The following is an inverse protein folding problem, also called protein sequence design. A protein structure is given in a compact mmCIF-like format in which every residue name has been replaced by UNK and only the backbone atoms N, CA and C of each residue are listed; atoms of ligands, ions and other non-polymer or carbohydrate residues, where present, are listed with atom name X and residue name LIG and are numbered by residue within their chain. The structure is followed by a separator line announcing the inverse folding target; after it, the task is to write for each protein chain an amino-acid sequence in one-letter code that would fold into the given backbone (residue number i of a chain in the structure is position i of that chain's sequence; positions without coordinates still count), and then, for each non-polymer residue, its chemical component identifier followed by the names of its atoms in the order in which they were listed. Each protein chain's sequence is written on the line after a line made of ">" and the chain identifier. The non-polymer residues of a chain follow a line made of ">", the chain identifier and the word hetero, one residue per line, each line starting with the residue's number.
data_IF_024264289584
#
_entry.id   IF_024264289584
#
_cell.length_a   1.000
_cell.length_b   1.000
_cell.length_c   1.000
_cell.angle_alpha   90.00
_cell.angle_beta   90.00
_cell.angle_gamma   90.00
#
_symmetry.space_group_name_H-M   'P 1'
#
loop_
_entity.id
_entity.type
_entity.pdbx_description
1 polymer ?
#
# COMPACT_ATOMS: atom_id res chain seq x y z
N UNK A 1 -13.40 -29.80 -21.08
CA UNK A 1 -13.25 -28.77 -20.10
C UNK A 1 -14.46 -27.70 -20.45
N UNK A 2 -15.24 -27.72 -19.27
CA UNK A 2 -16.01 -27.04 -19.06
C UNK A 2 -16.05 -25.67 -18.62
N UNK A 3 -16.12 -24.47 -18.93
CA UNK A 3 -15.38 -23.19 -18.17
C UNK A 3 -16.40 -23.39 -17.01
N UNK A 4 -15.64 -23.80 -16.03
CA UNK A 4 -16.99 -23.21 -13.99
C UNK A 4 -16.53 -22.11 -14.52
N UNK A 5 -17.77 -21.40 -14.77
CA UNK A 5 -17.83 -19.89 -14.84
C UNK A 5 -17.46 -19.43 -13.51
N UNK A 6 -16.44 -18.29 -12.76
CA UNK A 6 -16.00 -17.80 -11.40
C UNK A 6 -17.10 -17.20 -11.30
N UNK A 7 -17.53 -17.83 -9.68
CA UNK A 7 -18.63 -17.20 -9.28
C UNK A 7 -18.50 -15.84 -9.01
N UNK A 8 -19.68 -14.72 -9.11
CA UNK A 8 -19.11 -13.36 -9.05
C UNK A 8 -18.95 -12.99 -7.89
N UNK A 9 -19.04 -13.68 -6.60
CA UNK A 9 -18.64 -13.66 -5.43
C UNK A 9 -16.90 -13.78 -5.92
N UNK A 10 -16.29 -14.88 -6.50
CA UNK A 10 -14.91 -14.79 -6.28
C UNK A 10 -14.27 -13.84 -7.21
N UNK A 11 -14.99 -13.17 -8.37
CA UNK A 11 -14.13 -12.21 -8.94
C UNK A 11 -13.81 -11.05 -7.74
N UNK A 12 -15.28 -10.67 -7.14
CA UNK A 12 -15.30 -9.89 -5.98
C UNK A 12 -14.07 -10.29 -5.16
N UNK A 13 -13.85 -10.91 -4.27
CA UNK A 13 -12.40 -11.80 -3.67
C UNK A 13 -11.22 -11.18 -4.09
N UNK A 14 -10.93 -11.70 -5.36
CA UNK A 14 -9.99 -11.05 -5.82
C UNK A 14 -9.45 -9.99 -5.74
N UNK A 15 -10.49 -9.00 -6.41
CA UNK A 15 -10.44 -7.51 -6.31
C UNK A 15 -9.57 -7.14 -5.12
N UNK A 16 -10.09 -7.66 -4.11
CA UNK A 16 -9.99 -6.96 -2.87
C UNK A 16 -9.11 -7.17 -2.01
N UNK A 17 -8.55 -8.24 -2.35
CA UNK A 17 -7.42 -9.38 -1.21
C UNK A 17 -6.28 -8.55 -0.70
N UNK A 18 -6.03 -8.47 0.48
CA UNK A 18 -5.17 -7.51 0.44
C UNK A 18 -3.79 -7.63 1.05
N UNK A 19 -3.33 -8.57 0.99
CA UNK A 19 -1.88 -9.71 0.15
C UNK A 19 -1.35 -9.39 1.91
N UNK A 20 -0.04 -8.61 2.15
CA UNK A 20 0.31 -8.66 3.27
C UNK A 20 -0.24 -6.67 4.37
N UNK A 21 -0.13 -7.38 5.79
CA UNK A 21 -0.60 -6.34 6.06
C UNK A 21 0.73 -5.32 6.42
N UNK A 22 0.34 -4.02 5.86
CA UNK A 22 1.28 -2.62 5.98
C UNK A 22 0.70 -1.77 6.99
N UNK A 23 1.29 -0.78 7.70
CA UNK A 23 0.91 0.12 7.96
C UNK A 23 0.13 1.48 7.09
N UNK A 24 -0.80 2.07 7.21
CA UNK A 24 -1.10 3.20 6.44
C UNK A 24 -1.64 4.58 6.91
N UNK A 25 -1.19 5.75 6.73
CA UNK A 25 -1.69 6.43 7.87
C UNK A 25 -3.21 6.41 7.84
N UNK A 26 -4.14 6.63 9.11
CA UNK A 26 -5.81 6.58 8.74
C UNK A 26 -6.22 7.29 8.01
N UNK A 27 -7.37 7.28 8.01
CA UNK A 27 -8.18 8.24 6.87
C UNK A 27 -9.02 8.88 7.60
N UNK A 28 -8.39 9.81 8.87
CA UNK A 28 -8.89 10.81 9.52
C UNK A 28 -9.60 12.15 8.73
N UNK A 29 -10.75 12.55 9.48
CA UNK A 29 -10.83 13.74 8.18
C UNK A 29 -10.01 14.87 8.08
N UNK A 30 -10.09 15.49 6.47
CA UNK A 30 -9.10 16.08 6.23
C UNK A 30 -8.53 17.43 6.83
N UNK A 31 -9.17 17.79 7.59
CA UNK A 31 -8.87 19.42 8.61
C UNK A 31 -7.67 18.80 9.19
N UNK A 32 -8.00 17.43 10.11
CA UNK A 32 -6.95 17.20 11.08
C UNK A 32 -6.09 16.60 10.29
N UNK A 33 -5.94 15.66 9.22
CA UNK A 33 -4.89 15.36 8.59
C UNK A 33 -4.07 16.50 7.85
N UNK A 34 -4.49 17.97 7.58
CA UNK A 34 -3.80 18.97 7.31
C UNK A 34 -3.45 19.51 8.73
N UNK A 35 -3.78 19.76 10.30
CA UNK A 35 -3.40 20.21 10.96
C UNK A 35 -2.83 19.35 12.01
N UNK A 36 -2.57 17.67 11.62
CA UNK A 36 -1.44 17.11 12.22
C UNK A 36 -0.12 17.39 11.18
N UNK A 37 -0.58 17.85 9.60
CA UNK A 37 1.12 17.94 8.87
C UNK A 37 1.61 19.32 9.32
N UNK A 38 0.86 20.32 9.63
CA UNK A 38 1.29 21.41 9.97
C UNK A 38 2.03 21.28 11.56
N UNK A 39 1.41 20.68 12.91
CA UNK A 39 2.41 19.73 13.96
C UNK A 39 3.73 19.15 13.13
N UNK A 40 3.71 18.59 12.59
CA UNK A 40 4.42 17.68 12.46
C UNK A 40 5.64 18.63 11.57
N UNK A 41 5.18 20.13 10.60
CA UNK A 41 6.41 20.70 10.42
C UNK A 41 6.61 21.67 11.36
N UNK A 42 5.91 21.89 12.47
CA UNK A 42 6.23 23.15 13.59
C UNK A 42 7.73 23.30 13.84
N UNK A 43 8.04 24.24 14.00
CA UNK A 43 9.26 24.95 13.84
C UNK A 43 9.95 24.37 15.57
N UNK A 44 10.99 23.67 15.09
CA UNK A 44 12.15 23.67 16.48
C UNK A 44 12.95 24.78 16.41
N UNK A 45 14.11 24.90 17.54
CA UNK A 45 15.00 25.82 17.70
C UNK A 45 16.44 25.32 16.32
N UNK A 46 16.39 24.08 16.02
CA UNK A 46 16.95 23.87 14.95
C UNK A 46 17.00 23.41 13.99
N UNK A 47 15.51 23.73 13.73
CA UNK A 47 15.21 22.82 12.30
C UNK A 47 14.42 22.09 12.11
N UNK A 48 13.66 21.88 10.83
CA UNK A 48 13.41 20.74 10.81
C UNK A 48 13.80 19.56 9.77
N UNK A 49 14.31 18.32 11.15
CA UNK A 49 15.12 17.09 10.53
C UNK A 49 14.77 17.01 8.83
N UNK A 50 16.12 16.40 8.24
CA UNK A 50 16.02 16.08 6.90
C UNK A 50 14.47 14.97 6.25
N UNK A 51 14.68 13.78 7.34
CA UNK A 51 14.12 12.66 7.73
C UNK A 51 12.61 13.29 7.93
N UNK A 52 11.93 14.46 8.79
CA UNK A 52 10.74 14.86 8.99
C UNK A 52 10.33 16.04 8.23
N UNK A 53 11.33 16.53 7.07
CA UNK A 53 11.05 17.17 5.91
C UNK A 53 10.63 16.76 4.94
N UNK A 54 11.02 15.38 4.84
CA UNK A 54 10.67 14.58 3.48
C UNK A 54 9.35 13.95 3.74
N UNK A 55 9.22 13.50 5.36
CA UNK A 55 8.31 12.88 5.73
C UNK A 55 6.94 14.02 5.65
N UNK A 56 6.91 15.10 5.81
CA UNK A 56 5.84 16.22 5.77
C UNK A 56 5.55 16.36 3.74
N UNK A 57 6.55 16.29 3.29
CA UNK A 57 6.51 16.27 1.72
C UNK A 57 5.43 14.91 1.20
N UNK A 58 5.96 13.89 1.73
CA UNK A 58 5.11 12.73 1.47
C UNK A 58 3.63 12.67 1.95
N UNK A 59 3.38 12.66 2.99
CA UNK A 59 1.76 13.21 3.44
C UNK A 59 1.52 14.53 2.63
N UNK A 60 1.62 15.45 2.51
CA UNK A 60 1.39 16.38 1.73
C UNK A 60 0.83 15.81 0.23
N UNK A 61 1.63 14.55 -0.78
CA UNK A 61 1.37 14.47 -1.80
C UNK A 61 0.18 12.86 -1.41
N UNK A 62 0.12 12.59 -0.46
CA UNK A 62 -0.54 11.59 0.13
C UNK A 62 -2.25 11.96 0.34
N UNK A 63 -1.93 13.28 0.63
CA UNK A 63 -3.66 13.85 1.35
C UNK A 63 -3.89 14.48 -0.42
N UNK A 64 -2.73 14.89 -0.92
CA UNK A 64 -3.67 15.35 -2.42
C UNK A 64 -4.17 14.12 -3.22
N UNK A 65 -3.38 13.08 -3.12
CA UNK A 65 -3.75 11.72 -3.97
C UNK A 65 -5.03 11.72 -3.29
N UNK A 66 -5.20 11.36 -2.23
CA UNK A 66 -6.11 10.94 -1.32
C UNK A 66 -7.73 11.42 -1.53
N UNK A 67 -7.51 13.15 -2.15
CA UNK A 67 -8.44 13.90 -2.59
C UNK A 67 -8.94 13.88 -3.65
N UNK A 68 -8.16 12.93 -4.25
CA UNK A 68 -8.70 12.90 -5.76
C UNK A 68 -8.03 14.16 -6.92
N UNK A 69 -7.01 14.19 -6.38
CA UNK A 69 -6.07 15.54 -6.84
C UNK A 69 -4.64 14.77 -7.51
N UNK A 70 -4.70 13.81 -8.60
CA UNK A 70 -4.36 13.02 -9.07
C UNK A 70 -2.57 13.93 -9.77
N UNK A 71 -3.10 15.16 -10.37
CA UNK A 71 -1.75 15.72 -10.83
C UNK A 71 -1.13 16.78 -9.91
N UNK A 72 -1.44 16.88 -8.44
CA UNK A 72 -0.75 17.77 -7.49
C UNK A 72 -0.73 17.31 -6.70
N UNK A 73 -0.59 15.47 -6.69
CA UNK A 73 0.22 14.53 -6.05
C UNK A 73 1.21 14.35 -6.83
N UNK A 74 1.17 14.09 -7.95
CA UNK A 74 2.18 13.55 -9.02
C UNK A 74 3.42 14.87 -9.11
N UNK A 75 3.08 16.45 -9.03
CA UNK A 75 3.64 17.68 -8.53
C UNK A 75 4.63 17.55 -7.26
N UNK A 76 4.20 17.53 -6.50
CA UNK A 76 4.60 17.55 -4.83
C UNK A 76 5.52 16.20 -5.07
N UNK A 77 5.51 14.95 -5.29
CA UNK A 77 6.46 14.26 -5.71
C UNK A 77 7.61 14.25 -6.80
N UNK A 78 7.22 14.82 -7.43
CA UNK A 78 8.44 15.80 -8.41
C UNK A 78 9.30 16.82 -7.87
N UNK A 79 8.76 17.50 -7.17
CA UNK A 79 9.17 18.94 -6.66
C UNK A 79 10.24 18.12 -5.45
N UNK A 80 9.59 16.90 -4.65
CA UNK A 80 10.56 16.66 -4.12
C UNK A 80 11.71 15.65 -4.34
N UNK A 81 11.47 14.92 -5.79
CA UNK A 81 12.38 14.46 -6.01
C UNK A 81 14.00 15.65 -6.82
N UNK A 82 13.34 16.35 -6.82
CA UNK A 82 13.70 17.19 -7.40
C UNK A 82 15.00 17.99 -6.66
N UNK A 83 14.74 17.85 -5.35
CA UNK A 83 15.29 18.85 -4.64
C UNK A 83 16.33 17.43 -3.80
N UNK A 84 16.07 16.65 -4.28
CA UNK A 84 16.85 15.11 -3.88
C UNK A 84 18.37 15.40 -5.37
N UNK A 85 17.34 15.64 -6.33
CA UNK A 85 18.38 15.22 -7.46
C UNK A 85 19.53 16.32 -7.60
N UNK A 86 19.41 17.37 -7.41
CA UNK A 86 19.80 18.83 -7.58
C UNK A 86 20.65 18.66 -6.19
N UNK A 87 20.80 18.25 -5.22
CA UNK A 87 21.68 17.99 -3.90
C UNK A 87 22.74 16.84 -4.16
N UNK A 88 22.67 16.26 -5.31
CA UNK A 88 23.68 14.92 -5.64
C UNK A 88 25.15 15.14 -5.84
N UNK A 89 26.03 14.74 -5.35
CA UNK A 89 25.67 13.04 -4.98
C UNK A 89 25.45 13.38 -3.40
N UNK A 90 24.39 12.47 -2.66
CA UNK A 90 23.83 12.61 -1.84
C UNK A 90 24.96 11.49 -0.07
N UNK A 91 24.96 11.96 1.02
CA UNK A 91 25.28 11.06 1.81
C UNK A 91 24.37 10.20 1.99
N UNK A 92 24.69 8.68 2.11
CA UNK A 92 24.29 7.30 2.03
C UNK A 92 23.11 7.26 2.91
N UNK A 93 22.87 8.12 3.73
CA UNK A 93 21.85 8.55 4.45
C UNK A 93 20.42 8.47 4.10
N UNK A 94 20.89 9.48 3.12
CA UNK A 94 19.66 10.01 2.14
C UNK A 94 19.34 9.12 1.02
N UNK A 95 19.99 8.01 0.95
CA UNK A 95 19.58 6.98 -0.35
C UNK A 95 17.84 6.39 -0.42
N UNK A 96 17.08 6.45 0.79
CA UNK A 96 15.85 5.94 0.27
C UNK A 96 14.78 7.05 0.58
N UNK A 97 15.68 8.36 1.55
CA UNK A 97 14.66 9.33 1.09
C UNK A 97 13.92 10.39 -0.24
N UNK A 98 15.52 10.01 -1.19
CA UNK A 98 15.66 10.40 -2.65
C UNK A 98 15.45 9.43 -3.35
N UNK A 99 14.88 8.57 -3.18
CA UNK A 99 14.01 7.45 -3.96
C UNK A 99 12.62 7.40 -3.84
N UNK A 100 12.00 7.54 -2.77
CA UNK A 100 10.71 7.68 -1.90
C UNK A 100 9.30 8.26 -2.94
N UNK A 101 10.69 9.54 -2.83
CA UNK A 101 8.87 10.23 -4.22
C UNK A 101 8.55 9.53 -5.19
N UNK A 102 10.02 9.08 -6.01
CA UNK A 102 9.66 8.69 -7.49
C UNK A 102 8.66 6.91 -7.07
N UNK A 103 8.78 6.11 -5.83
CA UNK A 103 8.12 5.19 -5.63
C UNK A 103 6.61 5.69 -5.01
N UNK A 104 6.34 7.03 -4.86
CA UNK A 104 5.05 7.00 -4.64
C UNK A 104 4.26 7.31 -6.11
N UNK A 105 5.03 7.69 -6.74
CA UNK A 105 4.24 7.63 -8.38
C UNK A 105 3.60 6.21 -8.65
N UNK A 106 3.98 5.13 -8.40
CA UNK A 106 3.28 3.67 -8.74
C UNK A 106 2.61 3.22 -7.29
N UNK A 107 2.92 3.76 -6.39
CA UNK A 107 1.34 3.48 -4.93
C UNK A 107 0.29 4.90 -5.12
N UNK A 108 0.59 5.67 -6.15
CA UNK A 108 -0.64 6.24 -6.31
C UNK A 108 -1.65 5.88 -7.40
N UNK A 109 -1.03 5.17 -8.63
CA UNK A 109 -1.32 4.95 -9.47
C UNK A 109 -1.97 3.03 -9.31
N UNK A 110 -1.50 2.27 -8.34
CA UNK A 110 -2.17 1.19 -7.10
C UNK A 110 -3.56 1.80 -6.50
N UNK A 111 -3.15 2.78 -6.00
CA UNK A 111 -4.88 3.28 -5.12
C UNK A 111 -5.66 3.71 -5.34
N UNK A 112 -5.64 4.19 -7.61
CA UNK A 112 -6.17 4.82 -8.41
C UNK A 112 -6.59 3.38 -9.30
N UNK A 113 -6.08 1.89 -8.98
CA UNK A 113 -6.36 1.36 -9.69
C UNK A 113 -5.74 0.99 -11.13
N UNK A 114 -4.87 1.95 -11.38
CA UNK A 114 -3.83 1.39 -12.66
C UNK A 114 -2.51 0.94 -12.23
N UNK A 115 -3.33 -0.40 -12.16
CA UNK A 115 -2.09 -1.07 -11.95
C UNK A 115 -1.21 -1.90 -12.83
N UNK A 116 -1.74 -1.98 -13.55
CA UNK A 116 -0.90 -1.85 -14.84
C UNK A 116 0.37 -0.69 -15.12
N UNK A 117 -0.08 0.53 -15.69
CA UNK A 117 1.17 1.62 -15.54
C UNK A 117 2.15 1.53 -14.62
N UNK A 118 1.36 1.18 -12.86
CA UNK A 118 2.43 1.37 -11.80
C UNK A 118 3.31 0.20 -11.82
N UNK A 119 3.08 -0.73 -12.26
CA UNK A 119 3.91 -1.92 -12.09
C UNK A 119 5.24 -1.93 -13.66
N UNK A 120 5.08 -1.13 -14.82
CA UNK A 120 5.61 -0.75 -15.72
C UNK A 120 6.81 0.44 -14.83
N UNK A 121 6.50 0.89 -14.14
CA UNK A 121 7.21 2.27 -13.35
C UNK A 121 7.92 1.60 -12.41
N UNK A 122 7.33 0.30 -11.73
CA UNK A 122 8.72 -0.31 -10.63
C UNK A 122 9.58 -1.12 -11.63
N UNK A 123 9.33 -1.73 -12.46
CA UNK A 123 9.96 -2.32 -13.40
C UNK A 123 11.03 -1.36 -14.28
N UNK A 124 11.11 -0.30 -14.55
CA UNK A 124 11.56 0.74 -15.59
C UNK A 124 12.94 1.09 -14.37
N UNK A 125 12.62 1.46 -13.21
CA UNK A 125 13.42 2.08 -11.98
C UNK A 125 14.43 0.77 -11.88
N UNK A 126 13.71 -0.50 -11.30
CA UNK A 126 14.44 -1.52 -11.10
C UNK A 126 16.00 -2.02 -11.98
N UNK A 127 15.37 -1.53 -13.57
CA UNK A 127 16.16 -1.88 -14.66
C UNK A 127 16.76 -1.03 -14.87
N UNK A 128 16.72 0.30 -14.41
CA UNK A 128 17.84 1.39 -14.44
C UNK A 128 18.93 1.31 -13.21
N UNK A 129 18.11 1.01 -12.37
CA UNK A 129 19.12 1.10 -11.10
C UNK A 129 20.18 -0.24 -11.21
N UNK A 130 19.51 -1.64 -11.80
CA UNK A 130 20.87 -2.49 -12.18
C UNK A 130 21.35 -2.54 -13.70
N UNK A 131 21.43 -1.48 -14.12
CA UNK A 131 21.92 -1.24 -15.63
C UNK A 131 22.64 -0.24 -15.17
N UNK A 132 22.90 0.94 -14.00
CA UNK A 132 23.02 2.21 -13.77
C UNK A 132 23.21 3.51 -14.58
N UNK A 133 22.19 2.96 -15.37
CA UNK A 133 21.68 3.97 -16.25
C UNK A 133 19.86 4.76 -15.84
N UNK A 134 18.97 5.41 -16.41
CA UNK A 134 18.19 6.33 -15.68
C UNK A 134 16.77 5.51 -16.84
N UNK A 135 15.90 6.24 -16.27
CA UNK A 135 14.37 5.48 -16.16
C UNK A 135 13.62 7.24 -16.88
N UNK A 136 12.84 6.61 -17.83
CA UNK A 136 12.00 7.62 -18.25
C UNK A 136 10.54 7.40 -17.91
N UNK A 137 9.76 8.62 -17.01
CA UNK A 137 8.86 8.24 -15.97
C UNK A 137 7.64 9.86 -16.30
N UNK A 138 6.98 9.59 -17.26
CA UNK A 138 5.98 10.92 -17.44
C UNK A 138 6.89 11.83 -18.35
N UNK A 139 8.25 11.41 -19.20
CA UNK A 139 8.92 12.05 -19.83
C UNK A 139 9.21 13.42 -18.86
N UNK A 140 9.77 12.29 -17.66
CA UNK A 140 10.66 13.09 -16.72
C UNK A 140 11.66 11.79 -16.75
N UNK A 141 12.80 12.08 -16.60
CA UNK A 141 14.28 11.30 -16.44
C UNK A 141 15.13 10.66 -14.93
N UNK A 142 14.77 10.02 -14.44
CA UNK A 142 15.08 9.78 -13.22
C UNK A 142 17.00 8.83 -13.05
N UNK A 143 17.21 9.43 -13.00
CA UNK A 143 19.05 8.52 -12.86
C UNK A 143 18.61 8.40 -11.31
N UNK A 144 19.29 7.24 -11.72
CA UNK A 144 19.88 5.68 -10.39
C UNK A 144 21.05 5.51 -10.48
N UNK A 145 22.16 6.28 -10.56
CA UNK A 145 23.41 6.08 -10.49
C UNK A 145 23.92 7.36 -10.34
N UNK A 146 25.02 7.12 -9.14
CA UNK A 146 25.86 8.38 -8.64
C UNK A 146 24.85 9.13 -7.53
N UNK A 147 23.82 8.61 -6.87
CA UNK A 147 22.56 9.00 -6.28
C UNK A 147 23.14 9.69 -4.60
N UNK A 148 24.05 8.45 -4.30
CA UNK A 148 24.85 9.14 -2.98
C UNK A 148 26.53 8.76 -3.17
N UNK A 149 27.10 9.58 -2.48
CA UNK A 149 28.48 9.41 -2.55
C UNK A 149 29.07 8.30 -1.84
N UNK A 150 28.29 6.92 -1.45
CA UNK A 150 29.17 5.71 -1.06
C UNK A 150 29.70 4.82 -2.22
N UNK A 151 30.39 4.13 -1.29
CA UNK A 151 31.22 3.03 -2.46
C UNK A 151 30.30 1.88 -2.41
N UNK A 152 29.09 1.43 -1.98
CA UNK A 152 28.03 0.79 -2.55
C UNK A 152 26.62 1.40 -2.76
N UNK A 153 26.67 2.63 -3.48
CA UNK A 153 25.31 3.18 -4.14
C UNK A 153 24.50 2.85 -4.59
N UNK A 154 25.26 1.84 -5.84
CA UNK A 154 24.47 0.81 -6.71
C UNK A 154 24.08 0.10 -6.07
N UNK A 155 24.60 -0.55 -4.98
CA UNK A 155 24.18 -2.01 -4.60
C UNK A 155 23.00 -1.57 -3.71
N UNK A 156 23.23 -0.56 -2.94
CA UNK A 156 22.06 0.64 -2.31
C UNK A 156 20.45 0.39 -3.33
N UNK A 157 20.49 1.25 -4.59
CA UNK A 157 19.87 1.43 -5.26
C UNK A 157 19.55 0.55 -5.66
N UNK A 158 20.16 -0.94 -6.26
CA UNK A 158 19.30 -1.62 -6.47
C UNK A 158 18.55 -2.68 -5.69
N UNK A 159 18.97 -2.88 -4.09
CA UNK A 159 18.29 -3.63 -3.23
C UNK A 159 17.02 -2.95 -2.91
N UNK A 160 16.79 -1.20 -2.88
CA UNK A 160 15.60 -0.42 -2.26
C UNK A 160 14.67 -0.49 -3.85
N UNK A 161 14.65 -0.40 -5.05
CA UNK A 161 14.06 -0.73 -6.64
C UNK A 161 13.93 -2.30 -6.46
N UNK A 162 14.80 -2.93 -5.71
CA UNK A 162 14.07 -4.54 -6.09
C UNK A 162 12.83 -4.89 -5.06
N UNK A 163 13.61 -4.66 -3.92
CA UNK A 163 12.23 -4.53 -2.67
C UNK A 163 10.89 -3.72 -2.93
N UNK A 164 11.15 -2.73 -3.77
CA UNK A 164 9.98 -2.12 -3.98
C UNK A 164 9.29 -2.69 -5.24
N UNK A 165 9.91 -3.01 -6.14
CA UNK A 165 9.12 -4.06 -7.70
C UNK A 165 8.80 -5.43 -6.99
N UNK A 166 9.30 -6.14 -5.82
CA UNK A 166 8.68 -7.58 -5.18
C UNK A 166 7.50 -7.23 -4.52
N UNK A 167 7.49 -5.66 -3.84
CA UNK A 167 6.62 -5.41 -2.42
C UNK A 167 5.59 -4.60 -3.14
N UNK A 168 5.41 -3.90 -4.09
CA UNK A 168 4.49 -3.29 -4.53
C UNK A 168 4.39 -3.15 -5.91
N UNK A 169 4.83 -4.31 -6.67
CA UNK A 169 4.83 -4.65 -7.92
C UNK A 169 3.97 -6.05 -8.44
N UNK A 170 4.09 -6.79 -7.40
CA UNK A 170 2.85 -7.56 -7.03
C UNK A 170 1.72 -7.62 -6.92
N UNK A 171 1.72 -6.42 -5.71
CA UNK A 171 0.58 -5.53 -5.79
C UNK A 171 0.03 -5.17 -6.43
N UNK A 172 0.76 -4.54 -8.08
CA UNK A 172 0.38 -3.61 -8.82
C UNK A 172 -0.45 -4.96 -10.22
N UNK A 173 -0.15 -5.78 -10.23
CA UNK A 173 -0.27 -6.88 -10.90
C UNK A 173 -1.60 -7.96 -9.87
N UNK A 174 -1.97 -7.72 -9.05
CA UNK A 174 -2.57 -8.39 -8.28
C UNK A 174 -4.10 -7.02 -8.77
N UNK A 175 -3.75 -6.03 -8.40
CA UNK A 175 -4.59 -4.88 -8.90
C UNK A 175 -5.61 -4.92 -9.91
N UNK A 176 -4.26 -5.07 -11.31
CA UNK A 176 -5.23 -5.60 -12.40
C UNK A 176 -5.34 -6.90 -12.67
N UNK A 177 -5.60 -7.40 -11.56
CA UNK A 177 -5.87 -8.99 -12.02
C UNK A 177 -5.67 -9.84 -12.80
N UNK A 178 -4.18 -9.81 -12.75
CA UNK A 178 -2.64 -10.57 -13.48
C UNK A 178 -1.94 -11.56 -11.93
N UNK A 179 -2.89 -12.27 -11.92
CA UNK A 179 -2.22 -13.39 -10.83
C UNK A 179 -1.19 -13.97 -11.12
N UNK A 180 -1.54 -14.67 -12.33
CA UNK A 180 -0.31 -15.28 -12.95
C UNK A 180 1.06 -14.77 -12.99
N UNK A 181 0.94 -13.65 -13.62
CA UNK A 181 2.54 -12.58 -13.84
C UNK A 181 2.62 -12.22 -12.60
N UNK A 182 1.68 -11.56 -11.72
CA UNK A 182 2.28 -11.93 -9.97
C UNK A 182 2.73 -12.69 -9.28
N UNK A 183 2.55 -13.81 -9.35
CA UNK A 183 3.47 -15.42 -9.16
C UNK A 183 4.79 -15.59 -9.84
N UNK A 184 4.84 -15.20 -11.05
CA UNK A 184 5.85 -15.23 -12.07
C UNK A 184 6.79 -14.22 -11.83
N UNK A 185 6.61 -12.86 -11.77
CA UNK A 185 7.21 -12.18 -11.02
C UNK A 185 7.84 -12.50 -9.54
N UNK A 186 7.04 -12.76 -8.68
CA UNK A 186 7.72 -13.23 -7.08
C UNK A 186 8.51 -14.42 -7.34
N UNK A 187 8.71 -14.97 -8.52
CA UNK A 187 9.33 -16.25 -8.40
C UNK A 187 10.67 -15.43 -9.35
N UNK A 188 10.66 -14.94 -10.20
CA UNK A 188 11.61 -14.49 -11.06
C UNK A 188 13.12 -13.88 -9.87
N UNK A 189 12.24 -12.88 -8.81
CA UNK A 189 12.66 -12.09 -7.67
C UNK A 189 12.76 -13.06 -6.58
N UNK A 190 12.89 -14.19 -6.66
CA UNK A 190 12.97 -14.93 -5.09
C UNK A 190 12.33 -14.80 -4.29
N UNK A 191 10.81 -14.20 -4.72
CA UNK A 191 9.68 -13.16 -3.59
C UNK A 191 8.96 -14.82 -2.71
N UNK A 192 8.98 -15.90 -3.93
CA UNK A 192 8.38 -17.06 -2.90
C UNK A 192 9.14 -17.48 -1.86
N UNK A 193 8.86 -17.12 -0.76
CA UNK A 193 9.59 -17.74 0.57
C UNK A 193 8.63 -19.35 1.41
N UNK A 194 8.76 -19.22 2.67
CA UNK A 194 8.24 -20.43 3.31
C UNK A 194 7.27 -19.81 4.05
N UNK A 195 7.16 -18.02 4.09
CA UNK A 195 5.95 -17.80 4.94
C UNK A 195 5.00 -17.16 4.33
N UNK A 196 3.69 -16.40 4.20
CA UNK A 196 2.75 -16.14 3.71
C UNK A 196 2.93 -14.55 3.32
N UNK A 197 3.95 -14.15 2.47
CA UNK A 197 4.24 -12.92 1.84
C UNK A 197 3.70 -13.12 0.52
N UNK A 198 3.75 -11.78 0.10
CA UNK A 198 2.89 -11.10 -1.57
C UNK A 198 2.94 -12.25 -2.45
N UNK A 199 4.16 -12.64 -2.48
CA UNK A 199 4.59 -13.79 -3.78
C UNK A 199 4.09 -15.04 -3.28
N UNK A 200 4.26 -15.61 -2.02
CA UNK A 200 3.86 -16.84 -1.96
C UNK A 200 1.57 -16.47 -2.22
N UNK A 201 1.25 -15.49 -1.58
CA UNK A 201 0.22 -15.43 -1.65
C UNK A 201 -0.39 -15.38 -3.35
N UNK A 202 0.46 -14.80 -3.85
CA UNK A 202 0.10 -14.63 -5.52
C UNK A 202 0.00 -16.33 -6.02
N UNK A 203 0.93 -16.42 -6.08
CA UNK A 203 0.92 -17.84 -6.52
C UNK A 203 0.23 -18.85 -6.11
N UNK A 204 -0.55 -19.24 -4.46
CA UNK A 204 -1.67 -19.85 -4.18
C UNK A 204 -2.51 -19.19 -5.31
N UNK A 205 -2.97 -18.13 -5.52
CA UNK A 205 -4.05 -17.48 -6.00
C UNK A 205 -4.52 -17.92 -7.19
N UNK A 206 -3.11 -17.52 -7.99
CA UNK A 206 -2.89 -18.03 -9.27
C UNK A 206 -3.23 -19.54 -9.65
N UNK A 207 -2.43 -20.53 -8.61
CA UNK A 207 -2.75 -22.22 -8.83
C UNK A 207 -4.40 -21.85 -8.83
N UNK A 208 -4.89 -21.72 -8.12
CA UNK A 208 -6.37 -22.07 -7.65
C UNK A 208 -6.91 -21.43 -9.13
N UNK A 209 -7.07 -19.90 -9.31
CA UNK A 209 -7.69 -19.69 -10.86
C UNK A 209 -7.22 -20.65 -11.90
N UNK A 210 -6.23 -21.17 -12.04
CA UNK A 210 -5.71 -21.85 -12.99
C UNK A 210 -6.30 -23.65 -12.82
N UNK A 211 -7.29 -23.83 -11.51
CA UNK A 211 -7.99 -24.96 -11.34
C UNK A 211 -6.64 -26.02 -10.58
N UNK A 212 -5.38 -25.71 -10.54
CA UNK A 212 -4.99 -26.09 -9.55
C UNK A 212 -4.90 -26.21 -8.14
N UNK A 213 -5.88 -26.87 -7.48
CA UNK A 213 -6.90 -26.57 -6.20
C UNK A 213 -6.21 -27.35 -5.19
N UNK A 214 -5.37 -28.23 -5.78
CA UNK A 214 -4.28 -29.55 -4.98
C UNK A 214 -3.42 -28.82 -4.62
N UNK A 215 -2.48 -28.04 -5.76
CA UNK A 215 -1.45 -27.88 -5.44
C UNK A 215 -1.80 -26.04 -4.38
N UNK A 216 -2.55 -25.19 -4.50
CA UNK A 216 -2.61 -24.42 -4.10
C UNK A 216 -3.18 -24.62 -2.21
N UNK A 217 -4.18 -25.56 -2.36
CA UNK A 217 -4.14 -26.45 -1.02
C UNK A 217 -3.00 -26.30 -0.05
N UNK A 218 -1.98 -27.23 -1.06
CA UNK A 218 -0.85 -27.70 -0.34
C UNK A 218 0.20 -26.70 -0.10
N UNK A 219 0.15 -25.66 -0.67
CA UNK A 219 1.03 -24.58 -0.99
C UNK A 219 0.84 -23.73 0.79
N UNK A 220 -0.64 -23.46 0.55
CA UNK A 220 -1.07 -23.01 1.99
C UNK A 220 -0.83 -23.94 3.27
N UNK A 221 -1.11 -24.89 3.43
CA UNK A 221 -0.21 -25.89 4.48
C UNK A 221 0.96 -26.18 4.69
N UNK A 222 1.25 -25.89 3.75
CA UNK A 222 3.02 -26.38 4.09
C UNK A 222 3.58 -24.66 4.40
N UNK A 223 2.56 -23.26 4.48
CA UNK A 223 3.01 -22.41 4.88
C UNK A 223 3.60 -22.14 6.42
N UNK A 224 4.84 -21.05 6.21
CA UNK A 224 4.92 -20.82 8.18
C UNK A 224 4.19 -19.34 8.30
N UNK A 225 3.30 -19.32 9.31
CA UNK A 225 2.13 -18.45 9.56
C UNK A 225 2.66 -18.01 11.14
N UNK A 226 4.02 -17.09 11.24
CA UNK A 226 4.09 -17.08 12.81
C UNK A 226 2.94 -15.35 13.00
N UNK A 227 2.83 -14.74 12.33
CA UNK A 227 2.01 -13.42 12.82
C UNK A 227 0.64 -13.65 12.87
N UNK A 228 -0.33 -13.27 13.28
CA UNK A 228 -1.54 -13.41 13.53
C UNK A 228 -2.58 -13.35 12.22
N UNK A 229 -1.85 -12.03 11.50
CA UNK A 229 -2.00 -11.45 10.28
C UNK A 229 -2.44 -12.96 9.11
N UNK A 230 -0.75 -13.36 9.26
CA UNK A 230 -0.57 -14.59 8.68
C UNK A 230 -1.49 -15.97 8.51
N UNK A 231 -1.87 -16.16 9.93
CA UNK A 231 -2.78 -17.25 10.17
C UNK A 231 -4.25 -16.88 9.47
N UNK A 232 -4.79 -15.67 9.66
CA UNK A 232 -6.03 -14.95 8.88
C UNK A 232 -6.18 -15.36 7.65
N UNK A 233 -5.12 -14.94 7.13
CA UNK A 233 -4.66 -15.01 5.65
C UNK A 233 -4.46 -16.49 4.93
N UNK A 234 -4.05 -17.18 5.85
CA UNK A 234 -3.87 -18.77 5.50
C UNK A 234 -5.61 -19.66 5.65
N UNK A 235 -5.96 -19.40 6.67
CA UNK A 235 -7.68 -19.58 6.37
C UNK A 235 -8.41 -19.24 5.89
N UNK A 236 -8.41 -18.44 4.85
CA UNK A 236 -9.39 -17.53 4.11
C UNK A 236 -8.64 -18.28 2.42
N UNK A 237 -7.49 -18.79 2.75
CA UNK A 237 -6.74 -18.92 0.96
C UNK A 237 -7.13 -20.76 1.44
N UNK A 238 -7.49 -21.04 2.72
CA UNK A 238 -7.56 -22.53 2.66
C UNK A 238 -9.32 -22.65 2.45
N UNK A 239 -10.04 -22.26 2.73
CA UNK A 239 -11.49 -21.93 2.41
C UNK A 239 -11.67 -21.80 0.77
N UNK A 240 -10.72 -20.53 0.26
CA UNK A 240 -11.11 -20.49 -0.91
C UNK A 240 -10.90 -21.70 -1.92
N UNK A 241 -9.48 -22.35 -1.41
CA UNK A 241 -8.86 -23.19 -2.33
C UNK A 241 -10.04 -24.77 -2.09
N UNK A 242 -9.97 -24.60 -0.78
CA UNK A 242 -11.85 -26.12 -1.13
C UNK A 242 -12.59 -25.26 -1.76
N UNK A 243 -13.08 -24.57 -1.63
CA UNK A 243 -14.27 -24.00 -2.39
C UNK A 243 -13.78 -23.64 -3.92
N UNK A 244 -12.67 -23.62 -4.56
CA UNK A 244 -12.57 -23.86 -5.86
C UNK A 244 -12.51 -25.18 -6.20
N UNK A 245 -12.36 -26.21 -5.43
CA UNK A 245 -11.76 -27.37 -5.25
C UNK A 245 -13.60 -28.31 -5.62
N UNK A 246 -14.67 -27.42 -5.06
CA UNK A 246 -15.56 -28.10 -5.06
C UNK A 246 -15.86 -28.85 -3.77
N UNK A 247 -15.22 -28.87 -2.47
CA UNK A 247 -14.93 -29.12 -1.62
C UNK A 247 -16.07 -28.71 -0.07
N UNK A 248 -16.48 -29.53 0.50
CA UNK A 248 -17.04 -29.09 2.30
C UNK A 248 -16.48 -28.34 2.67
N UNK A 249 -16.42 -26.38 2.57
CA UNK A 249 -15.99 -25.61 3.36
C UNK A 249 -16.38 -25.70 5.20
N UNK A 250 -17.15 -26.64 5.64
CA UNK A 250 -18.16 -26.19 6.45
C UNK A 250 -16.86 -26.22 8.06
N UNK A 251 -15.79 -27.69 8.04
CA UNK A 251 -14.94 -27.61 9.11
C UNK A 251 -14.26 -26.49 8.87
N UNK A 252 -13.77 -25.11 8.06
CA UNK A 252 -12.88 -24.40 8.39
C UNK A 252 -13.46 -23.13 8.33
N UNK A 253 -15.06 -22.67 8.52
CA UNK A 253 -15.51 -21.91 8.60
C UNK A 253 -15.57 -21.40 10.27
N UNK A 254 -15.86 -22.10 11.07
CA UNK A 254 -15.14 -21.68 12.51
C UNK A 254 -14.22 -21.49 12.74
N UNK A 255 -12.93 -22.15 12.03
CA UNK A 255 -11.80 -21.10 12.46
C UNK A 255 -11.65 -19.78 11.52
N UNK A 256 -11.71 -19.65 9.99
CA UNK A 256 -11.85 -18.67 9.48
C UNK A 256 -12.32 -17.35 10.20
N UNK A 257 -13.67 -17.85 10.64
CA UNK A 257 -14.54 -16.47 11.75
C UNK A 257 -13.58 -15.85 12.62
N UNK A 258 -12.87 -17.58 13.52
CA UNK A 258 -12.06 -16.95 14.62
C UNK A 258 -11.13 -16.24 14.48
N UNK A 259 -9.96 -16.46 13.29
CA UNK A 259 -9.03 -15.75 13.12
C UNK A 259 -9.18 -14.44 12.49
N UNK A 260 -10.24 -14.18 11.74
CA UNK A 260 -10.96 -12.73 11.35
C UNK A 260 -11.42 -12.12 12.64
N UNK A 261 -12.03 -12.53 13.85
CA UNK A 261 -12.20 -12.00 14.71
C UNK A 261 -11.37 -11.70 15.45
N UNK A 262 -9.97 -12.69 15.81
CA UNK A 262 -8.86 -12.12 16.76
C UNK A 262 -8.10 -10.66 15.82
N UNK A 263 -8.49 -10.98 14.50
CA UNK A 263 -7.67 -9.64 13.82
C UNK A 263 -8.38 -8.32 14.07
N UNK A 264 -9.56 -8.30 14.05
CA UNK A 264 -10.04 -7.41 14.05
C UNK A 264 -9.92 -6.44 15.62
N UNK A 265 -9.73 -7.20 16.34
CA UNK A 265 -9.80 -6.81 17.84
C UNK A 265 -8.22 -6.25 17.78
N UNK A 266 -7.43 -6.03 16.95
CA UNK A 266 -5.77 -5.50 17.29
C UNK A 266 -6.86 -3.97 17.12
N UNK A 267 -4.93 -3.38 18.52
CA UNK A 267 -5.92 -1.60 18.35
C UNK A 267 -5.47 -0.98 17.74
N UNK A 268 -4.17 -1.20 16.53
CA UNK A 268 -3.63 -0.38 15.61
C UNK A 268 -4.32 0.12 14.39
N UNK A 269 -5.04 1.24 14.42
CA UNK A 269 -5.19 1.76 13.48
C UNK A 269 -4.58 2.12 11.91
N UNK A 270 -3.24 1.58 12.03
CA UNK A 270 -2.92 1.90 11.13
C UNK A 270 -2.89 0.84 9.80
N UNK A 271 -3.40 -0.44 9.97
CA UNK A 271 -3.33 -1.55 9.33
C UNK A 271 -5.48 -2.30 9.54
N UNK A 272 -5.76 -1.20 9.32
CA UNK A 272 -7.39 -1.33 10.08
C UNK A 272 -7.87 -1.60 8.13
N UNK A 273 -7.53 -0.85 6.99
CA UNK A 273 -8.30 -1.05 6.13
C UNK A 273 -7.33 -3.00 5.58
N UNK A 274 -6.16 -3.48 5.73
CA UNK A 274 -6.67 -4.73 5.77
C UNK A 274 -6.70 -6.00 6.18
N UNK A 275 -7.28 -4.95 7.92
CA UNK A 275 -8.14 -6.20 8.38
C UNK A 275 -9.65 -5.89 7.85
N UNK A 276 -10.00 -5.48 7.79
CA UNK A 276 -11.21 -4.35 7.40
C UNK A 276 -11.59 -5.52 5.96
N UNK A 277 -10.73 -5.43 5.01
CA UNK A 277 -10.46 -6.51 3.95
C UNK A 277 -10.92 -7.46 4.22
N UNK A 278 -9.65 -8.60 5.13
CA UNK A 278 -9.83 -9.81 5.65
C UNK A 278 -10.81 -9.73 5.66
N UNK A 279 -11.48 -9.42 6.77
CA UNK A 279 -12.88 -9.82 7.58
C UNK A 279 -14.23 -10.07 6.59
N UNK A 280 -13.95 -8.97 5.60
CA UNK A 280 -14.79 -9.15 4.44
C UNK A 280 -14.88 -9.77 3.57
N UNK A 281 -13.76 -10.50 3.41
CA UNK A 281 -13.52 -11.59 2.47
C UNK A 281 -13.92 -13.25 3.24
N UNK A 282 -13.68 -12.84 4.32
CA UNK A 282 -14.38 -14.01 5.33
C UNK A 282 -15.68 -14.23 5.67
N UNK A 283 -16.29 -12.84 5.18
CA UNK A 283 -17.48 -13.03 5.01
C UNK A 283 -18.21 -13.58 3.87
N UNK A 284 -17.44 -13.22 2.94
CA UNK A 284 -17.97 -13.75 1.75
C UNK A 284 -17.69 -15.30 1.62
N UNK A 285 -16.50 -15.62 1.77
CA UNK A 285 -16.66 -17.23 2.19
C UNK A 285 -17.00 -17.58 3.17
N UNK A 286 -17.81 -17.08 4.10
CA UNK A 286 -18.65 -18.06 4.96
C UNK A 286 -20.16 -18.12 4.46
N UNK A 287 -20.25 -16.87 3.31
CA UNK A 287 -22.19 -17.35 2.81
C UNK A 287 -22.70 -18.47 2.72
N UNK A 288 -23.79 -18.65 3.07
CA UNK A 288 -24.78 -19.82 2.99
C UNK A 288 -24.58 -20.21 4.16
N UNK A 289 -23.44 -20.00 5.37
CA UNK A 289 -23.45 -20.82 6.11
C UNK A 289 -24.17 -20.64 7.50
N UNK A 290 -24.56 -21.00 8.28
CA UNK A 290 -25.61 -20.74 9.84
C UNK A 290 -24.32 -20.71 10.44
N UNK A 291 -23.33 -19.53 11.20
CA UNK A 291 -22.91 -19.87 12.30
C UNK A 291 -22.45 -18.40 13.65
N UNK A 292 -22.64 -18.47 14.50
CA UNK A 292 -23.36 -17.25 15.25
C UNK A 292 -21.93 -16.00 15.34
N UNK A 293 -20.69 -16.27 15.28
CA UNK A 293 -19.77 -15.93 14.79
C UNK A 293 -20.25 -14.73 13.34
N UNK A 294 -20.45 -15.13 12.21
CA UNK A 294 -20.87 -14.44 11.49
C UNK A 294 -21.39 -13.00 11.88
N UNK A 295 -22.84 -12.87 12.85
CA UNK A 295 -23.22 -11.39 13.16
C UNK A 295 -21.69 -10.79 13.95
N UNK A 296 -21.28 -11.70 14.90
CA UNK A 296 -20.37 -10.67 15.49
C UNK A 296 -18.96 -10.18 14.66
N UNK A 297 -18.60 -10.52 13.48
CA UNK A 297 -17.79 -10.35 12.72
C UNK A 297 -18.48 -9.20 11.63
N UNK A 298 -19.79 -9.58 11.71
CA UNK A 298 -20.26 -8.23 11.02
C UNK A 298 -20.38 -6.91 11.61
N UNK A 299 -20.86 -6.95 12.94
CA UNK A 299 -20.89 -5.56 14.03
C UNK A 299 -19.64 -5.49 14.37
N UNK A 300 -18.52 -6.34 14.16
CA UNK A 300 -17.43 -5.74 14.79
C UNK A 300 -16.52 -5.09 13.57
N UNK A 301 -17.15 -4.80 12.08
CA UNK A 301 -16.06 -4.55 10.43
C UNK A 301 -17.09 -3.29 10.50
N UNK A 302 -18.38 -3.01 11.42
CA UNK A 302 -19.14 -1.85 10.92
C UNK A 302 -18.93 -1.38 12.49
N UNK A 303 -18.32 -1.08 13.34
CA UNK A 303 -18.16 -0.72 14.53
C UNK A 303 -16.71 -0.03 13.99
N UNK A 304 -15.86 -0.87 13.04
CA UNK A 304 -14.49 -0.76 13.33
C UNK A 304 -14.23 0.47 11.80
N UNK A 305 -15.22 0.14 10.80
CA UNK A 305 -15.54 1.45 9.80
C UNK A 305 -15.87 2.91 9.91
N UNK A 306 -16.49 2.90 11.19
CA UNK A 306 -16.50 4.68 11.69
C UNK A 306 -15.04 5.54 11.94
N UNK A 307 -13.68 4.65 11.73
CA UNK A 307 -12.40 4.90 12.20
C UNK A 307 -11.98 5.38 11.60
N UNK A 308 -12.18 5.24 10.26
CA UNK A 308 -11.00 5.19 8.91
C UNK A 308 -11.45 5.26 7.99
N UNK A 309 -12.15 6.12 7.22
CA UNK A 309 -12.48 6.73 5.64
C UNK A 309 -11.92 5.66 4.80
N UNK A 310 -11.11 5.07 4.29
CA UNK A 310 -10.92 3.85 3.96
C UNK A 310 -11.58 3.01 3.85
N UNK A 311 -11.54 2.18 5.08
CA UNK A 311 -12.43 1.24 5.41
C UNK A 311 -13.89 1.46 5.23
N UNK A 312 -14.19 2.77 5.32
CA UNK A 312 -15.41 3.34 5.18
C UNK A 312 -16.19 3.39 3.99
N UNK A 313 -14.99 3.44 3.19
CA UNK A 313 -15.40 3.80 1.23
C UNK A 313 -15.36 1.93 0.76
N UNK A 314 -14.31 1.11 1.12
CA UNK A 314 -14.15 -0.02 1.09
C UNK A 314 -15.57 -0.91 1.26
N UNK A 315 -16.05 -0.38 2.61
CA UNK A 315 -17.23 -0.89 3.15
C UNK A 315 -18.46 -0.49 2.50
N UNK A 316 -18.32 0.62 2.25
CA UNK A 316 -19.61 1.29 1.18
C UNK A 316 -19.69 0.30 0.00
N UNK A 317 -18.56 0.40 -0.85
CA UNK A 317 -18.58 -0.58 -1.91
C UNK A 317 -19.14 -2.06 -1.96
N UNK A 318 -19.03 -2.93 -0.70
CA UNK A 318 -19.10 -4.17 -0.21
C UNK A 318 -20.48 -4.11 -0.25
N UNK A 319 -20.69 -5.74 -0.08
CA UNK A 319 -22.57 -6.31 0.24
C UNK A 319 -22.46 -5.97 1.58
N UNK A 320 -21.35 -5.81 2.22
CA UNK A 320 -21.60 -5.78 3.82
C UNK A 320 -22.39 -4.49 4.19
N UNK A 321 -22.76 -3.92 3.01
CA UNK A 321 -23.68 -2.45 3.06
C UNK A 321 -25.38 -2.66 3.47
N UNK A 322 -25.96 -4.14 2.87
CA UNK A 322 -26.83 -4.45 3.06
C UNK A 322 -27.23 -4.95 4.29
N UNK A 323 -26.35 -5.09 5.13
CA UNK A 323 -26.87 -5.23 6.25
C UNK A 323 -26.47 -4.36 7.30
N UNK A 324 -26.55 -2.92 6.78
CA UNK A 324 -26.60 -1.87 7.53
C UNK A 324 -27.77 -1.10 7.26
N UNK A 325 -28.27 -0.06 8.59
CA UNK A 325 -29.19 0.48 8.72
C UNK A 325 -28.86 1.98 7.75
N UNK A 326 -30.28 2.96 7.20
CA UNK A 326 -29.70 3.58 6.70
C UNK A 326 -29.17 4.82 8.06
N UNK A 327 -29.28 4.60 8.93
CA UNK A 327 -28.18 5.69 9.27
C UNK A 327 -27.15 5.21 9.64
N UNK A 328 -26.35 4.10 10.04
CA UNK A 328 -25.21 3.83 9.72
C UNK A 328 -24.18 3.75 8.06
N UNK A 329 -25.40 3.94 7.19
CA UNK A 329 -24.73 4.24 5.61
C UNK A 329 -24.31 5.84 5.72
N UNK A 330 -25.19 6.58 6.10
CA UNK A 330 -25.13 8.18 6.04
C UNK A 330 -24.17 8.24 7.01
N UNK A 331 -24.11 7.68 8.27
CA UNK A 331 -22.93 7.96 9.07
C UNK A 331 -21.33 7.83 8.49
N UNK A 332 -21.34 6.85 7.52
CA UNK A 332 -20.10 6.52 7.56
C UNK A 332 -19.91 7.45 5.93
N UNK A 333 -20.79 7.27 5.04
CA UNK A 333 -20.52 8.51 3.63
C UNK A 333 -20.14 10.06 4.31
N UNK A 334 -20.27 10.35 6.01
CA UNK A 334 -20.36 11.65 6.32
C UNK A 334 -18.66 11.19 6.82
N UNK A 335 -18.39 10.34 7.25
CA UNK A 335 -17.15 10.28 7.48
C UNK A 335 -16.34 9.92 6.28
N UNK A 336 -16.80 9.31 5.24
CA UNK A 336 -15.92 9.76 3.75
C UNK A 336 -16.13 10.86 3.22
N UNK A 337 -16.95 12.03 3.14
CA UNK A 337 -16.93 12.80 3.29
C UNK A 337 -16.03 13.72 3.78
N UNK A 338 -16.06 13.82 5.26
CA UNK A 338 -15.01 15.15 6.03
C UNK A 338 -13.90 14.40 6.26
N UNK A 339 -13.10 13.21 5.36
CA UNK A 339 -11.69 12.92 4.91
C UNK A 339 -11.89 13.37 3.57
N UNK A 340 -12.80 14.27 3.08
CA UNK A 340 -12.30 14.29 1.38
C UNK A 340 -11.75 13.33 0.47
N UNK A 341 -11.70 12.26 0.58
CA UNK A 341 -11.60 11.17 -0.36
C UNK A 341 -12.63 11.41 -1.18
N UNK A 342 -11.56 11.50 -2.84
CA UNK A 342 -12.00 11.33 -4.03
C UNK A 342 -12.78 12.55 -4.14
N UNK A 343 -13.31 13.39 -3.29
CA UNK A 343 -13.64 14.78 -3.57
C UNK A 343 -13.56 15.39 -4.61
N UNK A 344 -12.01 15.35 -5.36
CA UNK A 344 -12.03 16.00 -6.27
C UNK A 344 -11.36 17.26 -6.34
N UNK A 345 -11.45 17.66 -4.89
CA UNK A 345 -10.65 18.84 -4.56
C UNK A 345 -10.47 18.75 -3.63
N UNK A 346 -9.85 20.15 -2.69
CA UNK A 346 -9.07 20.41 -1.85
C UNK A 346 -9.91 21.50 -1.39
N UNK A 347 -10.84 21.85 0.10
CA UNK A 347 -11.15 23.04 0.20
C UNK A 347 -10.01 24.33 0.31
N UNK A 348 -10.19 25.53 -0.58
CA UNK A 348 -9.33 26.72 -0.72
C UNK A 348 -8.67 26.71 0.68
N UNK A 349 -9.16 26.94 1.52
CA UNK A 349 -8.33 26.82 3.27
C UNK A 349 -7.53 26.17 3.49
N UNK A 350 -7.97 25.17 3.35
CA UNK A 350 -6.90 24.06 3.82
C UNK A 350 -5.95 23.31 2.44
N UNK A 351 -6.13 23.88 1.28
CA UNK A 351 -5.17 23.73 0.29
C UNK A 351 -3.98 24.81 0.25
N UNK A 352 -4.70 25.95 0.71
CA UNK A 352 -3.79 26.86 1.79
C UNK A 352 -2.38 26.66 2.64
N UNK A 353 -3.18 26.24 3.83
CA UNK A 353 -2.53 25.69 5.17
C UNK A 353 -1.59 24.50 4.20
N UNK A 354 -2.11 23.83 3.29
CA UNK A 354 -1.24 22.15 2.93
C UNK A 354 -0.20 22.97 2.48
N UNK A 355 0.03 23.94 1.12
CA UNK A 355 0.79 24.52 0.50
C UNK A 355 1.71 25.34 0.86
N UNK A 356 1.59 26.02 1.87
CA UNK A 356 1.95 26.63 2.55
C UNK A 356 2.74 25.47 3.56
N UNK A 357 2.35 24.61 3.98
CA UNK A 357 3.40 23.69 4.90
C UNK A 357 4.27 23.03 4.30
N UNK A 358 3.55 22.46 2.88
CA UNK A 358 4.96 22.10 1.52
C UNK A 358 5.82 23.03 1.09
N UNK A 359 5.66 23.94 1.45
CA UNK A 359 6.24 25.44 0.75
C UNK A 359 7.58 25.57 2.25
N UNK A 360 7.07 25.42 3.26
CA UNK A 360 8.39 25.13 4.34
C UNK A 360 8.85 24.32 4.54
N UNK A 361 8.52 22.61 4.08
CA UNK A 361 9.20 21.69 4.51
C UNK A 361 10.17 21.54 3.24
N UNK A 362 10.08 22.19 2.14
CA UNK A 362 10.41 22.26 0.95
C UNK A 362 12.17 23.34 1.07
N UNK A 363 11.61 24.43 1.64
CA UNK A 363 12.75 25.31 2.53
C UNK A 363 14.01 24.23 3.34
N UNK A 364 13.09 24.02 4.26
CA UNK A 364 13.81 23.24 5.12
C UNK A 364 14.69 21.93 4.67
N UNK A 365 13.97 21.16 3.56
CA UNK A 365 14.72 19.94 3.03
C UNK A 365 15.89 20.23 2.11
N UNK A 366 16.26 21.84 1.48
CA UNK A 366 16.74 22.37 0.80
C UNK A 366 18.06 22.92 1.54
N UNK A 367 17.53 23.42 2.62
CA UNK A 367 18.40 23.75 3.91
C UNK A 367 19.75 22.96 3.97
N UNK A 368 18.71 22.03 4.59
CA UNK A 368 19.62 20.37 5.00
C UNK A 368 20.28 19.76 4.15
N UNK A 369 19.80 19.40 2.78
CA UNK A 369 20.65 19.11 2.26
C UNK A 369 21.92 19.44 1.31
N UNK A 370 21.73 20.75 1.49
CA UNK A 370 22.95 21.84 1.08
C UNK A 370 23.76 22.19 2.34
N UNK A 371 23.43 21.90 3.57
CA UNK A 371 24.56 21.24 4.47
C UNK A 371 25.33 20.26 4.13
N UNK A 372 24.86 18.94 3.33
CA UNK A 372 25.28 17.84 3.39
C UNK A 372 26.41 17.72 2.10
N UNK A 373 26.22 18.60 1.01
CA UNK A 373 26.96 18.79 -0.20
C UNK A 373 28.48 19.59 0.60
N UNK A 374 27.86 20.47 1.03
CA UNK A 374 29.43 21.45 1.64
C UNK A 374 30.46 20.20 2.70
N UNK A 375 29.88 19.29 3.32
CA UNK A 375 30.38 18.64 4.10
C UNK A 375 31.33 17.49 3.45
N UNK A 376 30.70 16.76 2.08
CA UNK A 376 31.05 16.30 1.59
C UNK A 376 32.41 16.60 0.69
N UNK A 377 32.27 18.03 -0.17
CA UNK A 377 33.29 18.74 -0.36
C UNK A 377 34.53 18.59 0.27
N UNK A 378 34.44 19.31 1.76
CA UNK A 378 35.45 19.55 2.33
C UNK A 378 36.66 18.39 3.00
N UNK A 379 35.31 16.91 2.46
CA UNK A 379 36.34 16.03 3.24
C UNK A 379 37.48 14.89 1.51
N UNK A 380 37.01 15.62 0.39
CA UNK A 380 37.81 15.05 -0.37
C UNK A 380 38.58 16.22 -1.17
N UNK A 381 38.73 17.22 -0.56
CA UNK A 381 39.65 18.49 -0.62
C UNK A 381 40.86 18.14 0.04
N UNK A 382 41.17 17.15 0.85
CA UNK A 382 42.12 16.84 2.28
C UNK A 382 42.73 15.56 1.91
N UNK A 383 42.11 14.77 0.84
CA UNK A 383 43.19 13.49 0.28
C UNK A 383 44.24 13.27 -0.37
#
# INVERSE_FOLDING_TARGET
>A
MTNVGTDPADENLLAWFPLVQRPRPPGLPLEDRVRQLHDLAARTSDGLPLLRAAEVCNKAALIASDCGQPDLAQDLCWRQHTLFDQARPLPASAAELALQPVLNLPRQLIRDGDGNRAHAILQALHEAARTQTSALIDGRSVSLHNVTCASDDHRTMRTLTWTALLADGVRALARAGRWHEAAEQAAAHRGVGRRLLDGRQATVLALAQAGHTEQAAALVDQSATPEPWEQAIQTILRVHCLRQAGADTGPQIAPLLATALTLMRQPDLSTMVFRARAGMIALDLADGHDHPRIDVLRRALIAGTFKDAYTARDTLAHRLRESMTTTQRQTLADVFRAAGLDAGSIPESLYGDLMETVKFAEDQLRGCLGRHARHCECTTATS
#
